data_IF_777983648865
#
_entry.id   IF_777983648865
#
_cell.length_a   1.000
_cell.length_b   1.000
_cell.length_c   1.000
_cell.angle_alpha   90.00
_cell.angle_beta   90.00
_cell.angle_gamma   90.00
#
_symmetry.space_group_name_H-M   'P 1'
#
loop_
_entity.id
_entity.type
_entity.pdbx_description
1 polymer ?
#
# COMPACT_ATOMS: atom_id res chain seq x y z
N UNK A 1 9.36 0.26 -9.99
CA UNK A 1 8.44 1.84 -9.52
C UNK A 1 7.04 1.41 -9.08
N UNK A 2 6.41 1.95 -7.90
CA UNK A 2 5.08 1.34 -7.96
C UNK A 2 4.47 1.17 -9.04
N UNK A 3 3.47 0.28 -9.57
CA UNK A 3 2.64 0.59 -9.94
C UNK A 3 1.29 -0.55 -9.71
N UNK A 4 0.41 -0.34 -10.53
CA UNK A 4 -0.66 -1.10 -10.44
C UNK A 4 -0.02 -2.77 -10.40
N UNK A 5 -0.35 -4.14 -9.57
CA UNK A 5 0.22 -5.09 -9.29
C UNK A 5 1.77 -5.39 -8.91
N UNK A 6 2.27 -4.29 -8.49
CA UNK A 6 3.14 -4.40 -7.62
C UNK A 6 3.05 -4.70 -6.14
N UNK A 7 4.05 -5.50 -5.73
CA UNK A 7 4.46 -5.91 -4.61
C UNK A 7 5.16 -5.09 -3.28
N UNK A 8 4.25 -4.52 -2.53
CA UNK A 8 4.63 -3.42 -1.68
C UNK A 8 4.54 -3.82 0.23
N UNK A 9 5.72 -3.12 0.55
CA UNK A 9 5.65 -3.05 2.41
C UNK A 9 5.30 -2.01 2.87
N UNK A 10 4.31 -1.61 3.80
CA UNK A 10 3.89 -0.51 3.99
C UNK A 10 5.18 -0.46 5.30
N UNK A 11 5.45 1.14 5.41
CA UNK A 11 5.87 2.08 6.10
C UNK A 11 5.56 2.64 7.24
N UNK A 12 4.13 3.01 7.09
CA UNK A 12 3.55 3.69 8.54
C UNK A 12 3.54 2.94 9.63
N UNK A 13 4.19 3.69 10.39
CA UNK A 13 4.25 3.00 11.69
C UNK A 13 3.28 2.90 12.64
N UNK A 14 2.16 3.86 12.17
CA UNK A 14 0.73 3.55 13.09
C UNK A 14 -0.08 2.80 12.39
N UNK A 15 0.15 2.47 11.49
CA UNK A 15 -0.78 1.74 10.90
C UNK A 15 -1.15 0.65 11.22
N UNK A 16 -2.13 -0.34 11.42
CA UNK A 16 -2.42 -1.68 11.64
C UNK A 16 -1.02 -2.65 10.40
N UNK A 17 -0.72 -2.56 9.31
CA UNK A 17 -0.62 -3.18 8.25
C UNK A 17 0.93 -2.64 8.30
N UNK A 18 1.42 -2.02 9.36
CA UNK A 18 2.94 -1.65 9.33
C UNK A 18 3.95 -3.25 9.37
N UNK A 19 4.97 -2.88 8.15
CA UNK A 19 5.57 -3.94 7.84
C UNK A 19 4.97 -5.04 7.40
N UNK A 20 3.39 -5.01 6.96
CA UNK A 20 2.62 -5.83 5.81
C UNK A 20 3.24 -5.94 4.53
N UNK A 21 3.27 -7.06 3.78
CA UNK A 21 3.10 -7.05 2.03
C UNK A 21 1.87 -6.86 1.83
N UNK A 22 1.37 -6.32 0.93
CA UNK A 22 0.29 -5.97 0.10
C UNK A 22 0.74 -5.98 -1.66
N UNK A 23 -0.56 -5.86 -2.28
CA UNK A 23 -0.78 -5.53 -4.07
C UNK A 23 -1.17 -4.52 -4.20
N UNK A 24 -0.70 -3.57 -5.20
CA UNK A 24 -1.08 -2.43 -5.52
C UNK A 24 -2.45 -2.64 -6.76
N UNK A 25 -3.59 -2.22 -5.98
CA UNK A 25 -4.84 -2.88 -6.83
C UNK A 25 -5.28 -1.72 -7.29
N UNK A 26 -4.72 0.03 -7.20
CA UNK A 26 -5.33 0.80 -8.13
C UNK A 26 -4.37 2.18 -7.53
N UNK A 27 -3.92 3.37 -8.36
CA UNK A 27 -3.37 4.42 -8.32
C UNK A 27 -3.87 5.47 -8.49
N UNK A 28 -4.57 6.40 -8.16
CA UNK A 28 -4.93 7.44 -8.63
C UNK A 28 -3.76 9.00 -9.08
N UNK A 29 -4.08 9.40 -9.94
CA UNK A 29 -2.65 10.08 -10.48
C UNK A 29 -3.37 11.54 -10.10
N UNK A 30 -4.44 12.13 -9.62
CA UNK A 30 -5.00 13.07 -9.07
C UNK A 30 -4.01 13.82 -8.49
N UNK A 31 -3.31 14.91 -8.40
CA UNK A 31 -1.94 15.69 -7.61
C UNK A 31 -3.33 16.04 -5.75
N UNK A 32 -4.26 15.96 -6.21
CA UNK A 32 -4.85 16.71 -4.55
C UNK A 32 -5.20 15.54 -3.63
N UNK A 33 -5.00 14.23 -4.56
CA UNK A 33 -5.60 13.08 -3.39
C UNK A 33 -3.51 12.78 -2.17
N UNK A 34 -4.18 12.79 -1.48
CA UNK A 34 -2.86 12.84 -0.99
C UNK A 34 -2.35 11.13 -0.70
N UNK A 35 -3.62 10.05 -0.48
CA UNK A 35 -3.19 8.56 -0.38
C UNK A 35 -3.47 8.05 -1.67
N UNK A 36 -3.27 7.90 -2.68
CA UNK A 36 -3.65 7.84 -3.95
C UNK A 36 -3.44 6.39 -4.34
N UNK A 37 -2.67 5.40 -3.42
CA UNK A 37 -1.92 4.35 -3.82
C UNK A 37 -3.07 3.43 -2.76
N UNK A 38 -4.13 2.12 -3.36
CA UNK A 38 -5.00 1.29 -2.96
C UNK A 38 -4.41 0.16 -2.65
N UNK A 39 -3.85 -0.23 -1.66
CA UNK A 39 -3.38 -2.05 -1.10
C UNK A 39 -4.37 -2.69 -0.73
N UNK A 40 -3.75 -4.01 -1.59
CA UNK A 40 -4.80 -5.11 -1.07
C UNK A 40 -4.06 -5.80 -0.01
N UNK A 41 -3.96 -6.65 1.07
CA UNK A 41 -3.64 -7.73 1.84
C UNK A 41 -4.40 -8.99 1.94
N UNK A 42 -3.62 -10.05 1.98
CA UNK A 42 -4.18 -10.95 2.00
C UNK A 42 -4.83 -11.11 3.03
N UNK A 43 -4.81 -11.09 4.59
CA UNK A 43 -5.73 -11.49 5.59
C UNK A 43 -6.18 -9.73 5.59
N UNK A 44 -7.52 -9.81 6.64
CA UNK A 44 -8.39 -8.89 7.14
C UNK A 44 -7.57 -7.65 8.28
N UNK A 45 -7.87 -6.93 8.63
CA UNK A 45 -7.81 -6.00 9.83
C UNK A 45 -8.81 -6.33 11.14
N UNK A 46 -8.76 -6.02 11.93
CA UNK A 46 -9.50 -5.98 13.71
C UNK A 46 -11.03 -5.50 13.05
N UNK A 47 -10.91 -4.52 11.80
CA UNK A 47 -12.33 -4.08 11.31
C UNK A 47 -13.03 -4.50 9.97
N UNK A 48 -12.16 -6.08 9.55
CA UNK A 48 -12.42 -7.22 8.60
C UNK A 48 -12.25 -6.01 7.28
N UNK A 49 -11.59 -5.62 7.35
CA UNK A 49 -10.71 -4.61 5.74
C UNK A 49 -9.53 -5.20 5.63
N UNK A 50 -9.69 -5.57 4.10
CA UNK A 50 -8.27 -5.96 3.52
C UNK A 50 -7.67 -5.20 2.72
N UNK A 51 -7.63 -3.45 2.82
CA UNK A 51 -7.41 -2.95 1.80
C UNK A 51 -7.51 -1.34 2.57
N UNK A 52 -6.49 -0.65 2.25
CA UNK A 52 -6.07 0.58 2.70
C UNK A 52 -5.29 1.81 1.65
N UNK A 53 -5.39 3.12 2.17
CA UNK A 53 -4.66 3.94 1.47
C UNK A 53 -3.54 4.28 1.93
N UNK A 54 -2.80 4.33 0.89
CA UNK A 54 -1.27 4.80 1.44
C UNK A 54 -0.67 6.16 0.09
N UNK A 55 0.04 7.03 0.67
CA UNK A 55 0.90 7.45 0.06
C UNK A 55 2.29 6.59 -0.83
N UNK A 56 2.89 7.36 -1.69
CA UNK A 56 3.90 6.56 -2.50
C UNK A 56 5.03 6.34 -1.59
N UNK A 57 5.39 7.49 -0.67
CA UNK A 57 6.46 7.58 0.12
C UNK A 57 5.86 6.72 1.50
N UNK A 58 5.11 6.05 1.50
CA UNK A 58 4.86 5.08 2.69
C UNK A 58 5.25 3.24 2.09
N UNK A 59 5.83 2.99 1.15
CA UNK A 59 5.46 2.32 0.64
C UNK A 59 7.10 1.83 0.19
N UNK A 60 7.26 0.36 0.23
CA UNK A 60 8.60 -0.04 -0.16
C UNK A 60 8.80 -1.07 -1.59
N UNK A 61 9.04 -0.98 -2.79
CA UNK A 61 8.47 -1.82 -3.58
C UNK A 61 9.28 -2.83 -4.01
N UNK A 62 9.14 -3.90 -3.50
CA UNK A 62 9.76 -4.81 -3.32
C UNK A 62 10.34 -5.62 -4.64
N UNK A 63 10.24 -5.46 -5.44
CA UNK A 63 10.74 -6.01 -6.94
C UNK A 63 12.15 -5.20 -6.96
N UNK A 64 12.13 -3.91 -6.12
CA UNK A 64 13.59 -3.21 -6.61
C UNK A 64 14.37 -3.25 -5.34
N UNK A 65 13.88 -3.57 -4.55
CA UNK A 65 14.69 -3.54 -2.99
C UNK A 65 15.51 -4.90 -2.55
N UNK A 66 15.89 -5.46 -3.70
CA UNK A 66 16.87 -6.62 -3.70
C UNK A 66 18.48 -5.82 -3.35
#
# INVERSE_FOLDING_TARGET
>A
MIAKGSKVRILRKESYWFNKVGVVISIEKSSVIRYPAVIRFESVNYSGTNTNNFSLAELVDLEEEK
#
